data_IF_331341126332
#
_entry.id   IF_331341126332
#
_cell.length_a   1.000
_cell.length_b   1.000
_cell.length_c   1.000
_cell.angle_alpha   90.00
_cell.angle_beta   90.00
_cell.angle_gamma   90.00
#
_symmetry.space_group_name_H-M   'P 1'
#
loop_
_entity.id
_entity.type
_entity.pdbx_description
1 polymer ?
#
# COMPACT_ATOMS: atom_id res chain seq x y z
N UNK A 1 8.00 -18.78 0.03
CA UNK A 1 6.82 -18.22 0.51
C UNK A 1 6.84 -17.11 -0.20
N UNK A 2 5.89 -16.21 -0.75
CA UNK A 2 5.45 -15.20 -1.31
C UNK A 2 6.07 -14.05 -0.02
N UNK A 3 6.76 -12.55 -0.50
CA UNK A 3 7.39 -11.77 0.37
C UNK A 3 6.53 -10.26 -0.06
N UNK A 4 5.24 -9.72 1.23
CA UNK A 4 5.25 -8.37 1.23
C UNK A 4 5.52 -7.66 1.78
N UNK A 5 5.66 -6.33 1.30
CA UNK A 5 6.35 -5.20 2.57
C UNK A 5 4.60 -4.16 2.18
N UNK A 6 4.00 -3.95 2.84
CA UNK A 6 3.14 -3.16 3.08
C UNK A 6 3.73 -1.85 3.84
N UNK A 7 3.12 -0.81 3.57
CA UNK A 7 4.04 1.05 4.00
C UNK A 7 2.20 1.05 4.07
N UNK A 8 2.35 2.02 5.47
CA UNK A 8 1.18 2.99 5.49
C UNK A 8 1.50 4.25 6.14
N UNK A 9 1.14 5.28 5.77
CA UNK A 9 1.23 6.45 5.66
C UNK A 9 0.10 7.53 6.73
N UNK A 10 0.61 9.05 6.27
CA UNK A 10 -0.44 9.66 6.92
C UNK A 10 -1.68 9.88 6.18
N UNK A 11 -1.85 9.15 5.64
CA UNK A 11 -3.28 9.72 4.67
C UNK A 11 -4.44 8.89 5.37
N UNK A 12 -5.48 9.23 5.40
CA UNK A 12 -6.77 8.98 5.44
C UNK A 12 -7.06 7.29 4.67
N UNK A 13 -8.04 6.48 5.49
CA UNK A 13 -8.06 4.90 5.09
C UNK A 13 -7.27 4.14 5.53
N UNK A 14 -7.40 3.90 6.94
CA UNK A 14 -6.18 2.59 7.26
C UNK A 14 -7.14 1.66 7.71
N UNK A 15 -8.41 1.10 7.58
CA UNK A 15 -9.49 0.13 7.50
C UNK A 15 -8.70 -0.59 6.15
N UNK A 16 -8.63 -0.52 5.12
CA UNK A 16 -7.83 -0.73 4.27
C UNK A 16 -6.81 -1.54 4.22
N UNK A 17 -5.97 -0.76 4.45
CA UNK A 17 -4.58 -1.10 5.12
C UNK A 17 -4.61 -2.47 6.28
N UNK A 18 -5.64 -2.51 7.56
CA UNK A 18 -5.71 -3.49 8.31
C UNK A 18 -6.80 -4.70 7.79
N UNK A 19 -7.49 -4.72 6.41
CA UNK A 19 -8.34 -5.13 6.11
C UNK A 19 -6.88 -6.16 4.76
N UNK A 20 -6.28 -5.52 4.19
CA UNK A 20 -5.41 -6.21 3.48
C UNK A 20 -4.13 -7.28 4.62
N UNK A 21 -3.84 -6.31 5.54
CA UNK A 21 -3.10 -7.03 6.74
C UNK A 21 -3.36 -8.70 6.99
N UNK A 22 -4.93 -8.21 7.06
CA UNK A 22 -5.64 -9.42 7.58
C UNK A 22 -5.61 -10.81 6.51
N UNK A 23 -5.76 -10.43 5.31
CA UNK A 23 -5.99 -11.08 4.01
C UNK A 23 -4.94 -11.58 3.72
N UNK A 24 -4.00 -11.04 3.03
CA UNK A 24 -2.66 -11.11 1.95
C UNK A 24 -1.95 -12.46 2.87
N UNK A 25 -2.08 -13.27 2.06
CA UNK A 25 -0.83 -14.57 2.74
C UNK A 25 0.41 -14.13 2.48
N UNK A 26 1.42 -15.07 3.10
CA UNK A 26 2.79 -15.04 2.96
C UNK A 26 3.51 -14.40 3.62
N UNK A 27 4.48 -14.09 3.95
CA UNK A 27 4.91 -13.19 4.67
C UNK A 27 5.04 -11.81 4.89
N UNK A 28 4.58 -10.92 5.35
CA UNK A 28 4.66 -9.10 5.36
C UNK A 28 5.02 -9.26 6.18
N UNK A 29 5.66 -7.60 5.79
CA UNK A 29 6.11 -7.19 6.54
C UNK A 29 5.91 -5.68 6.64
N UNK A 30 5.64 -4.71 7.82
CA UNK A 30 4.89 -3.38 8.28
C UNK A 30 6.36 -2.54 8.25
N UNK A 31 5.71 -1.29 7.94
CA UNK A 31 6.68 0.08 7.46
C UNK A 31 5.01 1.33 8.02
N UNK A 32 5.44 2.12 9.11
CA UNK A 32 4.17 2.75 9.46
C UNK A 32 5.33 4.34 9.48
N UNK A 33 4.52 4.85 8.36
CA UNK A 33 5.35 6.98 9.15
C UNK A 33 4.70 6.96 10.57
N UNK A 34 5.61 7.93 11.13
CA UNK A 34 4.73 8.40 12.43
C UNK A 34 3.22 8.91 12.58
N UNK A 35 3.59 9.81 11.28
CA UNK A 35 1.37 10.28 10.97
C UNK A 35 0.52 9.03 10.66
N UNK A 36 1.23 7.93 9.92
CA UNK A 36 0.20 6.67 9.98
C UNK A 36 -0.31 6.34 11.39
N UNK A 37 0.90 6.09 12.77
CA UNK A 37 0.47 5.91 14.01
C UNK A 37 -0.85 6.45 14.58
N UNK A 38 -0.73 7.44 14.25
CA UNK A 38 -1.95 8.65 14.51
C UNK A 38 -3.05 8.38 13.73
N UNK A 39 -3.46 8.46 12.88
CA UNK A 39 -4.20 8.25 11.85
C UNK A 39 -4.91 7.02 11.84
N UNK A 40 -4.10 6.39 12.38
CA UNK A 40 -4.49 4.51 12.96
C UNK A 40 -5.51 5.01 14.25
N UNK A 41 -4.76 5.22 15.20
CA UNK A 41 -5.27 5.99 16.49
C UNK A 41 -6.77 6.38 16.29
N UNK A 42 -6.66 7.39 15.55
CA UNK A 42 -8.08 8.36 15.20
C UNK A 42 -8.93 7.84 14.49
N UNK A 43 -8.82 6.94 13.58
CA UNK A 43 -9.56 6.34 12.38
C UNK A 43 -10.49 4.94 13.39
N UNK A 44 -9.50 4.67 13.80
CA UNK A 44 -9.72 3.01 13.50
C UNK A 44 -9.69 2.91 15.83
N UNK A 45 -9.48 3.30 16.25
CA UNK A 45 -8.74 3.52 17.62
C UNK A 45 -7.66 2.38 18.34
N UNK A 46 -7.18 1.83 16.68
CA UNK A 46 -6.17 0.52 17.21
C UNK A 46 -4.90 1.08 17.29
N UNK A 47 -3.79 0.73 17.99
CA UNK A 47 -2.53 0.46 18.16
C UNK A 47 -1.93 0.07 17.09
N UNK A 48 -0.81 0.52 17.14
CA UNK A 48 0.57 -0.09 16.20
C UNK A 48 0.77 -1.56 16.61
N UNK A 49 0.57 -1.76 17.77
CA UNK A 49 1.02 -3.11 18.67
C UNK A 49 -0.29 -3.78 18.04
N UNK A 50 -1.42 -4.01 17.76
CA UNK A 50 -2.34 -4.66 17.71
C UNK A 50 -2.28 -5.25 16.46
N UNK A 51 -1.40 -4.66 15.22
CA UNK A 51 -0.96 -5.19 13.79
C UNK A 51 -0.02 -5.87 14.04
N UNK A 52 1.09 -6.10 14.52
CA UNK A 52 2.22 -6.69 14.46
C UNK A 52 1.87 -8.45 14.46
N UNK A 53 0.35 -8.85 15.21
CA UNK A 53 0.26 -10.34 15.49
C UNK A 53 0.05 -10.69 13.39
N UNK A 54 -0.86 -9.82 13.04
CA UNK A 54 -0.71 -10.07 11.50
C UNK A 54 0.51 -9.80 9.94
N UNK A 55 1.67 -9.63 11.08
CA UNK A 55 3.02 -9.62 9.94
C UNK A 55 3.86 -10.35 10.90
N UNK A 56 4.73 -10.15 9.69
CA UNK A 56 6.21 -11.46 10.26
C UNK A 56 7.32 -10.37 11.05
N UNK A 57 7.04 -9.11 10.76
CA UNK A 57 7.92 -8.16 11.89
C UNK A 57 7.46 -6.83 10.79
N UNK A 58 8.05 -5.60 11.99
CA UNK A 58 7.36 -4.65 11.62
C UNK A 58 8.77 -3.99 11.46
N UNK A 59 9.03 -2.72 10.75
CA UNK A 59 10.38 -1.66 11.00
C UNK A 59 9.81 -0.46 11.25
N UNK A 60 10.67 0.34 11.62
CA UNK A 60 10.45 1.56 11.87
C UNK A 60 10.73 2.99 10.48
N UNK A 61 10.19 3.78 10.33
CA UNK A 61 10.20 4.23 9.03
C UNK A 61 11.31 5.33 8.59
N UNK A 62 12.12 5.59 10.22
CA UNK A 62 13.73 6.25 10.11
C UNK A 62 14.76 4.72 10.33
N UNK A 63 14.36 3.45 10.11
CA UNK A 63 15.45 2.36 10.14
C UNK A 63 15.80 2.25 8.65
N UNK A 64 16.76 3.19 8.27
CA UNK A 64 17.42 3.34 7.20
C UNK A 64 18.28 2.01 6.57
N UNK A 65 18.85 1.04 7.62
CA UNK A 65 19.57 -0.14 7.99
C UNK A 65 18.74 -1.23 7.52
N UNK A 66 17.88 -1.28 7.63
CA UNK A 66 16.41 -2.06 7.50
C UNK A 66 16.59 -3.17 6.23
N UNK A 67 16.45 -4.38 6.13
CA UNK A 67 16.70 -4.80 4.86
C UNK A 67 16.04 -4.36 3.27
N UNK A 68 15.00 -3.92 3.61
CA UNK A 68 14.38 -3.18 2.29
C UNK A 68 14.81 -2.07 1.73
N UNK A 69 15.85 -1.30 2.58
CA UNK A 69 16.79 -0.72 1.83
C UNK A 69 17.77 -0.99 1.12
N UNK A 70 17.81 -2.18 0.66
CA UNK A 70 18.75 -2.59 -0.08
C UNK A 70 18.27 -3.89 -1.09
N UNK A 71 18.44 -3.46 -2.51
CA UNK A 71 17.88 -4.28 -3.86
C UNK A 71 18.38 -5.70 -3.71
N UNK A 72 19.45 -6.25 -3.19
CA UNK A 72 20.14 -7.51 -2.82
C UNK A 72 18.70 -8.31 -1.79
N UNK A 73 17.74 -7.66 -1.26
CA UNK A 73 16.80 -8.19 -0.44
C UNK A 73 15.29 -8.83 -1.33
N UNK A 74 15.24 -9.34 -2.10
CA UNK A 74 14.17 -9.32 -2.61
C UNK A 74 12.60 -9.72 -2.21
N UNK A 75 12.10 -8.90 -2.45
CA UNK A 75 10.39 -9.16 -2.48
C UNK A 75 9.49 -9.07 -3.30
N UNK A 76 8.19 -9.71 -3.60
CA UNK A 76 7.53 -9.78 -4.49
C UNK A 76 6.44 -8.54 -4.74
N UNK A 77 6.41 -7.99 -3.98
CA UNK A 77 5.35 -6.39 -4.17
C UNK A 77 5.61 -5.51 -2.76
N UNK A 78 5.66 -4.90 -3.21
CA UNK A 78 5.48 -3.26 -2.37
C UNK A 78 3.91 -2.82 -2.17
N UNK A 79 3.02 -2.53 -1.02
CA UNK A 79 2.42 -1.62 -0.92
C UNK A 79 1.85 -0.29 -0.42
N UNK A 80 1.69 0.73 -1.19
CA UNK A 80 1.85 1.81 -0.36
C UNK A 80 0.30 2.53 0.20
N UNK A 81 -0.66 1.84 1.05
CA UNK A 81 -2.08 1.69 1.76
C UNK A 81 -2.15 2.19 3.03
N UNK A 82 -2.68 3.54 3.29
CA UNK A 82 -2.77 4.63 2.46
C UNK A 82 -1.97 5.31 1.88
N UNK A 83 -1.75 5.63 0.75
CA UNK A 83 -0.62 6.82 0.71
C UNK A 83 -0.82 8.48 0.79
N UNK A 84 -0.37 8.81 1.02
CA UNK A 84 -0.42 10.42 1.62
C UNK A 84 0.46 11.21 -0.07
N UNK A 85 -0.21 12.37 -0.67
CA UNK A 85 0.12 13.26 -1.44
C UNK A 85 1.67 13.55 -0.79
N UNK A 86 2.56 13.77 0.39
CA UNK A 86 3.53 14.07 0.63
C UNK A 86 4.40 12.96 0.29
N UNK A 87 4.19 11.39 0.88
CA UNK A 87 4.52 10.43 0.03
C UNK A 87 4.82 10.54 -1.33
N UNK A 88 4.02 10.52 -2.16
CA UNK A 88 4.18 10.46 -3.38
C UNK A 88 5.08 11.25 -4.42
N UNK A 89 4.76 12.73 -3.56
CA UNK A 89 5.76 13.74 -4.32
C UNK A 89 6.90 13.36 -3.92
N UNK A 90 7.52 13.09 -2.54
CA UNK A 90 9.19 12.82 -2.11
C UNK A 90 9.34 11.28 -3.29
N UNK A 91 8.40 10.58 -2.89
CA UNK A 91 9.08 9.09 -4.03
C UNK A 91 9.28 9.79 -5.93
N UNK A 92 8.73 10.54 -5.99
CA UNK A 92 7.96 10.90 -7.62
C UNK A 92 9.68 11.79 -7.73
N UNK A 93 9.81 12.85 -6.84
CA UNK A 93 11.00 13.71 -6.83
C UNK A 93 12.54 13.00 -6.24
N UNK A 94 12.50 11.10 -6.24
CA UNK A 94 13.67 10.45 -5.58
C UNK A 94 14.52 10.77 -4.20
N UNK A 95 13.46 11.10 -3.62
CA UNK A 95 14.12 11.78 -2.45
C UNK A 95 13.59 10.80 -1.34
N UNK A 96 14.46 9.97 -0.90
CA UNK A 96 14.99 8.80 0.16
C UNK A 96 14.88 8.87 0.83
N UNK A 97 14.86 9.48 2.12
CA UNK A 97 15.23 10.24 3.59
C UNK A 97 14.22 9.42 4.38
N UNK A 98 13.37 8.44 4.33
CA UNK A 98 12.73 7.06 5.00
C UNK A 98 13.07 5.72 4.34
N UNK A 99 12.23 4.98 5.98
CA UNK A 99 12.19 3.98 4.82
C UNK A 99 11.18 3.22 3.82
N UNK A 100 10.44 3.76 4.08
CA UNK A 100 9.00 3.67 3.15
C UNK A 100 9.63 4.07 1.79
N UNK A 101 10.26 5.77 1.44
CA UNK A 101 10.62 6.12 0.42
C UNK A 101 11.94 5.70 -0.01
N UNK A 102 12.88 5.13 0.57
CA UNK A 102 13.86 4.35 0.69
C UNK A 102 13.66 3.29 -0.21
N UNK A 103 12.49 2.24 0.51
CA UNK A 103 11.86 0.84 -0.28
C UNK A 103 11.11 0.73 -1.26
N UNK A 104 10.41 2.53 -1.69
CA UNK A 104 10.07 2.83 -2.95
C UNK A 104 10.76 2.66 -3.63
N UNK A 105 12.00 3.79 -3.94
CA UNK A 105 12.97 3.67 -4.82
C UNK A 105 13.46 2.44 -5.19
N UNK A 106 13.75 1.66 -4.29
CA UNK A 106 14.61 0.59 -4.36
C UNK A 106 13.30 -0.36 -5.49
N UNK A 107 12.25 -0.68 -5.09
CA UNK A 107 11.49 -1.09 -6.08
C UNK A 107 11.13 -0.98 -7.37
N UNK A 108 11.15 0.46 -7.62
CA UNK A 108 11.40 1.25 -8.88
C UNK A 108 12.53 0.67 -9.91
N UNK A 109 13.82 0.67 -9.36
CA UNK A 109 15.03 0.51 -9.72
C UNK A 109 15.16 -0.83 -10.09
N UNK A 110 14.95 -1.83 -9.07
CA UNK A 110 14.72 -3.28 -9.12
C UNK A 110 13.67 -3.72 -9.96
N UNK A 111 13.11 -3.26 -10.24
CA UNK A 111 11.51 -3.60 -11.43
C UNK A 111 10.72 -4.83 -10.56
N UNK A 112 10.84 -4.32 -8.83
CA UNK A 112 10.20 -4.97 -7.77
C UNK A 112 8.26 -4.31 -8.49
N UNK A 113 7.15 -5.22 -8.27
CA UNK A 113 5.65 -4.44 -8.06
C UNK A 113 5.92 -3.33 -7.02
N UNK A 114 5.57 -2.00 -7.38
CA UNK A 114 5.13 -1.29 -6.57
C UNK A 114 3.74 -0.46 -6.45
N UNK A 115 3.13 -1.02 -5.68
CA UNK A 115 1.38 -0.36 -5.94
C UNK A 115 1.37 0.83 -5.03
N UNK A 116 0.87 2.15 -5.44
CA UNK A 116 0.90 3.20 -4.56
C UNK A 116 -0.80 3.30 -4.39
N UNK A 117 -1.19 3.16 -3.86
CA UNK A 117 -2.56 3.61 -3.27
C UNK A 117 -3.20 5.19 -2.56
N UNK A 118 -3.15 6.39 -3.12
CA UNK A 118 -3.23 7.42 -2.97
C UNK A 118 -4.18 7.82 -2.95
N UNK A 119 -4.54 8.13 -1.13
CA UNK A 119 -5.71 8.59 -0.97
C UNK A 119 -5.39 10.72 -0.64
N UNK A 120 -6.29 11.25 -1.68
CA UNK A 120 -5.74 12.55 -1.80
C UNK A 120 -7.63 13.02 -2.36
N UNK A 121 -8.16 14.23 -2.04
CA UNK A 121 -9.37 14.59 -3.12
C UNK A 121 -9.39 15.94 -2.37
N UNK A 122 -9.41 17.56 -3.57
CA UNK A 122 -9.41 16.97 -4.95
C UNK A 122 -7.96 16.37 -5.12
N UNK A 123 -7.45 16.36 -6.46
CA UNK A 123 -5.86 15.99 -6.82
C UNK A 123 -5.48 17.40 -7.34
N UNK A 124 -4.58 18.03 -7.00
CA UNK A 124 -3.76 19.07 -7.72
C UNK A 124 -3.17 18.64 -8.73
N UNK A 125 -3.00 19.73 -9.67
CA UNK A 125 -1.97 19.49 -10.67
C UNK A 125 -0.27 18.82 -10.37
N UNK A 126 0.05 19.22 -9.44
CA UNK A 126 1.37 18.97 -8.63
C UNK A 126 0.94 16.79 -8.72
N UNK A 127 0.02 16.43 -7.78
CA UNK A 127 -0.38 15.26 -7.83
C UNK A 127 -0.37 14.39 -9.00
N UNK A 128 -1.08 15.05 -9.59
CA UNK A 128 -1.70 14.34 -10.98
C UNK A 128 -0.13 14.42 -11.34
N UNK A 129 0.79 15.11 -11.56
CA UNK A 129 2.16 15.26 -12.18
C UNK A 129 2.64 13.98 -11.59
N UNK A 130 2.93 14.08 -10.33
CA UNK A 130 3.76 13.05 -9.50
C UNK A 130 3.15 11.71 -9.75
N UNK A 131 2.20 11.14 -9.82
CA UNK A 131 1.39 10.09 -10.44
C UNK A 131 1.31 9.33 -11.75
N UNK A 132 1.58 10.63 -12.88
CA UNK A 132 2.03 10.39 -14.32
C UNK A 132 3.46 10.06 -14.36
N UNK A 133 4.24 10.47 -13.41
CA UNK A 133 5.85 10.57 -13.57
C UNK A 133 6.28 9.27 -12.71
N UNK A 134 5.66 8.34 -11.42
CA UNK A 134 5.54 7.62 -10.96
C UNK A 134 5.21 5.93 -12.22
N UNK A 135 3.92 6.46 -12.98
CA UNK A 135 3.11 5.36 -13.49
C UNK A 135 3.92 5.02 -15.18
N UNK A 136 4.46 6.03 -15.28
CA UNK A 136 5.91 6.09 -16.30
C UNK A 136 7.00 5.30 -15.71
N UNK A 137 7.17 5.49 -14.65
CA UNK A 137 8.87 4.14 -13.98
C UNK A 137 8.83 2.76 -13.55
N UNK A 138 7.00 2.61 -14.02
CA UNK A 138 6.17 1.41 -14.11
C UNK A 138 5.68 1.00 -12.23
N UNK A 139 5.49 2.46 -11.46
CA UNK A 139 4.51 2.03 -10.60
C UNK A 139 2.66 1.84 -10.54
N UNK A 140 2.32 1.20 -10.31
CA UNK A 140 0.61 1.30 -10.27
C UNK A 140 0.03 1.88 -9.24
N UNK A 141 -0.24 3.18 -9.84
CA UNK A 141 -1.04 3.82 -9.39
C UNK A 141 -2.43 3.80 -9.36
N UNK A 142 -2.73 3.33 -8.19
CA UNK A 142 -4.05 3.17 -7.47
C UNK A 142 -5.01 4.01 -6.25
N UNK A 143 -5.38 4.87 -7.36
CA UNK A 143 -6.22 5.30 -6.06
C UNK A 143 -7.20 5.13 -5.42
N UNK A 144 -7.41 4.86 -3.97
CA UNK A 144 -8.16 4.48 -3.06
C UNK A 144 -9.68 4.64 -3.54
N UNK A 145 -10.32 4.02 -4.07
CA UNK A 145 -11.61 4.02 -5.08
C UNK A 145 -11.95 3.41 -4.92
N UNK A 146 -12.89 2.45 -4.08
CA UNK A 146 -13.57 1.37 -3.76
C UNK A 146 -14.89 1.15 -4.56
N UNK A 147 -14.57 -0.39 -5.41
CA UNK A 147 -15.77 -0.77 -6.05
C UNK A 147 -16.98 -0.71 -6.00
N UNK A 148 -17.70 0.11 -6.56
CA UNK A 148 -19.37 0.33 -6.16
C UNK A 148 -20.14 -1.03 -6.73
N UNK A 149 -19.72 -1.10 -8.53
CA UNK A 149 -20.15 -2.05 -9.14
C UNK A 149 -20.60 -3.64 -8.33
N UNK A 150 -19.49 -4.45 -7.10
CA UNK A 150 -19.85 -5.08 -6.46
C UNK A 150 -21.46 -4.85 -5.70
N UNK A 151 -21.60 -4.16 -5.68
CA UNK A 151 -22.79 -3.68 -4.68
C UNK A 151 -22.94 -4.10 -3.36
N UNK A 152 -21.51 -3.21 -2.59
CA UNK A 152 -21.64 -3.90 -1.12
C UNK A 152 -22.82 -3.18 -0.18
N UNK A 153 -22.72 -4.38 0.57
CA UNK A 153 -24.10 -4.13 1.78
C UNK A 153 -23.35 -3.51 2.80
N UNK A 154 -22.94 -3.33 3.13
CA UNK A 154 -21.89 -2.16 4.61
C UNK A 154 -20.79 -1.83 3.81
N UNK A 155 -20.36 -1.24 5.26
CA UNK A 155 -18.97 -0.61 5.14
C UNK A 155 -18.00 -2.07 4.76
N UNK A 156 -17.89 -2.89 5.35
CA UNK A 156 -16.41 -3.52 5.42
C UNK A 156 -16.70 -4.35 4.37
N UNK A 157 -17.77 -4.85 3.27
CA UNK A 157 -17.93 -5.09 2.08
C UNK A 157 -17.24 -4.44 1.32
N UNK A 158 -17.57 -2.91 1.39
CA UNK A 158 -16.98 -1.74 0.31
C UNK A 158 -15.50 -1.85 0.79
N UNK A 159 -14.90 -2.12 1.85
CA UNK A 159 -13.44 -2.06 2.05
C UNK A 159 -12.42 -3.40 1.45
N UNK A 160 -13.26 -4.33 1.85
CA UNK A 160 -12.87 -5.71 1.38
C UNK A 160 -12.85 -5.91 -0.35
N UNK A 161 -13.95 -5.28 -0.95
CA UNK A 161 -14.16 -4.78 -2.43
C UNK A 161 -12.43 -3.98 -3.13
N UNK A 162 -12.27 -3.29 -2.15
CA UNK A 162 -11.30 -2.48 -2.61
C UNK A 162 -9.51 -3.00 -2.50
N UNK A 163 -9.41 -3.95 -1.63
CA UNK A 163 -8.82 -4.79 -0.95
C UNK A 163 -8.21 -5.83 -1.75
N UNK A 164 -9.12 -6.26 -2.49
CA UNK A 164 -9.36 -7.59 -3.11
C UNK A 164 -8.68 -7.08 -4.70
N UNK A 165 -9.07 -5.79 -5.25
CA UNK A 165 -8.29 -5.16 -6.30
C UNK A 165 -6.61 -5.08 -6.15
N UNK A 166 -6.04 -4.85 -4.46
CA UNK A 166 -5.16 -4.30 -4.63
C UNK A 166 -4.30 -5.86 -3.99
N UNK A 167 -4.90 -7.10 -3.38
CA UNK A 167 -4.63 -8.40 -3.41
C UNK A 167 -3.69 -8.78 -4.89
N UNK A 168 -4.93 -8.70 -5.82
CA UNK A 168 -4.90 -9.30 -7.39
C UNK A 168 -4.17 -8.60 -8.39
N UNK A 169 -3.82 -6.75 -7.88
CA UNK A 169 -2.33 -6.08 -8.16
C UNK A 169 -0.91 -6.51 -7.66
N UNK A 170 -1.74 -7.08 -6.43
CA UNK A 170 0.14 -8.25 -5.34
C UNK A 170 0.34 -9.34 -5.91
N UNK A 171 -0.64 -10.09 -7.15
CA UNK A 171 -0.67 -11.25 -7.61
C UNK A 171 -1.14 -12.23 -7.04
N UNK A 172 -1.85 -12.01 -5.76
CA UNK A 172 -2.66 -12.63 -4.98
C UNK A 172 -3.79 -12.76 -5.11
N UNK A 173 -4.55 -14.30 -5.74
CA UNK A 173 -5.81 -14.66 -6.12
C UNK A 173 -6.33 -14.33 -4.63
N UNK A 174 -7.64 -13.06 -4.82
CA UNK A 174 -8.65 -12.93 -3.98
C UNK A 174 -10.01 -12.13 -4.60
N UNK A 175 -10.86 -12.58 -3.94
CA UNK A 175 -12.38 -12.64 -4.55
C UNK A 175 -12.72 -12.76 -5.95
N UNK A 176 -13.88 -12.34 -6.85
CA UNK A 176 -14.35 -12.76 -7.90
C UNK A 176 -14.06 -12.09 -8.81
N UNK A 177 -13.92 -11.65 -10.03
CA UNK A 177 -13.87 -11.06 -11.08
C UNK A 177 -14.99 -10.82 -11.38
N UNK A 178 -14.88 -9.36 -12.50
CA UNK A 178 -16.21 -8.98 -12.78
C UNK A 178 -16.77 -10.06 -13.86
N UNK A 179 -18.01 -10.59 -13.53
CA UNK A 179 -18.85 -11.85 -14.40
C UNK A 179 -17.48 -13.05 -15.02
N UNK A 180 -16.55 -13.43 -14.31
CA UNK A 180 -16.00 -14.24 -14.00
C UNK A 180 -16.93 -15.98 -14.37
N UNK A 181 -18.07 -15.98 -14.44
CA UNK A 181 -18.18 -17.09 -14.07
C UNK A 181 -18.96 -17.19 -16.17
N UNK A 182 -18.81 -15.74 -16.65
CA UNK A 182 -19.07 -15.99 -18.30
C UNK A 182 -17.90 -16.19 -18.95
N UNK A 183 -16.47 -16.76 -18.30
CA UNK A 183 -15.71 -17.01 -18.97
C UNK A 183 -15.13 -18.42 -19.06
N UNK A 184 -16.04 -19.17 -18.44
CA UNK A 184 -16.35 -20.67 -18.45
C UNK A 184 -16.93 -20.72 -19.30
#
# INVERSE_FOLDING_TARGET
>A
MARFLIAMTGASGHAYAVDLLKRCPGDKYLVMSDWARQVLQSELAMKPSELEPLVKKSFRDDDLAAPFSSGSNRYDAMVILPCSSSTLAKIAAGISDTLITRAAAVALKERIRLIVCLRETPLSGIALENMLKLSREGAIITPVSPPWYQNPKDLAALVSGFTDKVLHLMGVSAGEGWREDALE
#
